data_IF_426636944001
#
_entry.id   IF_426636944001
#
_cell.length_a   1.000
_cell.length_b   1.000
_cell.length_c   1.000
_cell.angle_alpha   90.00
_cell.angle_beta   90.00
_cell.angle_gamma   90.00
#
_symmetry.space_group_name_H-M   'P 1'
#
loop_
_entity.id
_entity.type
_entity.pdbx_description
1 polymer ?
#
# COMPACT_ATOMS: atom_id res chain seq x y z
N UNK A 1 44.50 -29.97 -9.75
CA UNK A 1 43.63 -28.48 -9.60
C UNK A 1 42.99 -27.76 -10.70
N UNK A 2 42.30 -29.29 -11.18
CA UNK A 2 41.13 -28.04 -12.09
C UNK A 2 39.74 -27.96 -11.60
N UNK A 3 39.69 -28.59 -10.50
CA UNK A 3 38.24 -28.75 -9.89
C UNK A 3 37.85 -27.56 -9.06
N UNK A 4 38.79 -27.22 -8.18
CA UNK A 4 38.46 -26.07 -7.48
C UNK A 4 37.95 -24.58 -8.02
N UNK A 5 38.61 -24.55 -9.58
CA UNK A 5 38.51 -23.04 -10.36
C UNK A 5 36.66 -22.98 -10.98
N UNK A 6 36.23 -24.14 -10.89
CA UNK A 6 34.92 -24.61 -11.77
C UNK A 6 33.88 -24.20 -10.65
N UNK A 7 34.13 -24.78 -9.72
CA UNK A 7 33.18 -24.69 -8.63
C UNK A 7 33.60 -23.29 -7.54
N UNK A 8 34.12 -22.50 -7.74
CA UNK A 8 34.89 -21.12 -7.34
C UNK A 8 33.47 -20.19 -8.56
N UNK A 9 33.95 -20.18 -9.98
CA UNK A 9 33.35 -19.67 -10.50
C UNK A 9 31.72 -20.06 -10.49
N UNK A 10 31.24 -20.87 -10.42
CA UNK A 10 30.21 -21.33 -10.14
C UNK A 10 29.47 -20.38 -8.85
N UNK A 11 30.12 -20.64 -7.81
CA UNK A 11 29.46 -19.46 -6.64
C UNK A 11 29.58 -18.55 -7.07
N UNK A 12 30.51 -17.62 -7.88
CA UNK A 12 30.44 -16.22 -8.15
C UNK A 12 29.46 -15.99 -9.44
N UNK A 13 29.42 -16.65 -9.79
CA UNK A 13 28.48 -16.32 -11.15
C UNK A 13 26.70 -16.14 -10.43
N UNK A 14 26.56 -17.33 -9.64
CA UNK A 14 25.05 -17.35 -9.06
C UNK A 14 25.09 -16.21 -7.80
N UNK A 15 26.32 -15.88 -7.09
CA UNK A 15 26.15 -15.00 -6.21
C UNK A 15 26.11 -13.63 -7.01
N UNK A 16 26.38 -13.43 -8.23
CA UNK A 16 26.09 -12.02 -8.78
C UNK A 16 24.80 -11.80 -9.54
N UNK A 17 24.28 -13.45 -9.51
CA UNK A 17 23.31 -13.25 -10.84
C UNK A 17 21.41 -13.02 -9.44
N UNK A 18 21.88 -13.38 -8.23
CA UNK A 18 21.47 -13.43 -7.61
C UNK A 18 21.31 -12.19 -6.45
N UNK A 19 22.26 -10.98 -6.52
CA UNK A 19 22.10 -10.11 -6.54
C UNK A 19 21.38 -8.97 -7.71
N UNK A 20 21.62 -9.37 -8.90
CA UNK A 20 21.36 -8.78 -9.72
C UNK A 20 19.78 -8.86 -10.01
N UNK A 21 19.19 -10.56 -9.56
CA UNK A 21 18.16 -10.53 -9.45
C UNK A 21 17.26 -10.03 -8.29
N UNK A 22 17.77 -9.55 -7.26
CA UNK A 22 17.51 -8.79 -6.01
C UNK A 22 16.89 -7.38 -6.16
N UNK A 23 17.65 -6.60 -7.11
CA UNK A 23 17.40 -5.08 -7.37
C UNK A 23 16.52 -4.98 -8.84
N UNK A 24 15.97 -6.09 -9.61
CA UNK A 24 15.06 -6.58 -9.93
C UNK A 24 14.26 -6.47 -9.48
N UNK A 25 13.63 -7.30 -9.06
CA UNK A 25 12.61 -7.68 -7.70
C UNK A 25 12.28 -6.23 -7.22
N UNK A 26 13.07 -5.33 -6.28
CA UNK A 26 13.04 -4.37 -5.85
C UNK A 26 12.58 -3.53 -6.56
N UNK A 27 12.62 -3.01 -7.74
CA UNK A 27 12.29 -2.62 -8.74
C UNK A 27 10.71 -2.63 -9.76
N UNK A 28 10.91 -4.05 -9.44
CA UNK A 28 9.31 -4.00 -9.63
C UNK A 28 8.45 -3.69 -8.66
N UNK A 29 8.73 -3.91 -7.53
CA UNK A 29 7.97 -3.12 -6.69
C UNK A 29 7.21 -1.59 -6.30
N UNK A 30 8.34 -1.02 -7.44
CA UNK A 30 7.90 0.49 -6.69
C UNK A 30 6.64 1.01 -7.55
N UNK A 31 5.84 -0.21 -8.43
CA UNK A 31 4.53 0.16 -9.43
C UNK A 31 3.91 0.82 -8.21
N UNK A 32 3.92 -0.49 -6.89
CA UNK A 32 2.88 -0.23 -6.03
C UNK A 32 2.71 1.04 -5.65
N UNK A 33 4.46 1.44 -5.26
CA UNK A 33 3.86 3.11 -4.26
C UNK A 33 3.63 4.00 -5.27
N UNK A 34 3.64 3.98 -6.61
CA UNK A 34 3.70 5.03 -7.70
C UNK A 34 2.17 4.86 -7.83
N UNK A 35 1.14 3.72 -8.04
CA UNK A 35 -0.27 3.52 -7.66
C UNK A 35 -1.40 3.82 -6.13
N UNK A 36 -0.27 4.28 -5.49
CA UNK A 36 -0.95 4.99 -3.93
C UNK A 36 -1.04 5.65 -3.99
N UNK A 37 0.40 6.78 -4.84
CA UNK A 37 0.64 7.97 -4.72
C UNK A 37 -0.24 8.57 -5.74
N UNK A 38 -0.62 7.88 -6.68
CA UNK A 38 -1.70 8.24 -7.66
C UNK A 38 -3.13 8.35 -7.23
N UNK A 39 -3.33 7.31 -6.18
CA UNK A 39 -4.61 7.30 -5.67
C UNK A 39 -4.84 8.24 -4.58
N UNK A 40 -3.90 9.34 -4.14
CA UNK A 40 -4.06 10.08 -3.04
C UNK A 40 -4.27 10.82 -3.44
N UNK A 41 -3.51 11.71 -4.56
CA UNK A 41 -3.34 12.90 -5.07
C UNK A 41 -4.68 12.98 -5.97
N UNK A 42 -5.48 12.03 -6.85
CA UNK A 42 -6.78 11.69 -6.74
C UNK A 42 -7.23 12.18 -6.12
N UNK A 43 -7.65 11.68 -4.65
CA UNK A 43 -8.34 11.88 -3.59
C UNK A 43 -8.26 13.33 -3.27
N UNK A 44 -7.27 13.96 -3.15
CA UNK A 44 -6.50 15.17 -2.74
C UNK A 44 -7.58 16.18 -3.56
N UNK A 45 -7.59 15.63 -4.77
CA UNK A 45 -8.13 17.01 -5.80
C UNK A 45 -9.82 16.80 -6.22
N UNK A 46 -10.26 15.59 -5.73
CA UNK A 46 -11.61 15.08 -6.28
C UNK A 46 -12.16 15.32 -4.95
N UNK A 47 -11.80 14.89 -3.83
CA UNK A 47 -12.41 13.89 -2.52
C UNK A 47 -13.02 13.01 -2.64
N UNK A 48 -12.67 12.29 -3.20
CA UNK A 48 -13.36 10.97 -3.37
C UNK A 48 -12.47 10.06 -3.93
N UNK A 49 -12.06 8.77 -3.74
CA UNK A 49 -11.39 7.21 -4.42
C UNK A 49 -11.74 7.27 -5.75
N UNK A 50 -10.56 7.52 -6.78
CA UNK A 50 -10.62 6.95 -8.39
C UNK A 50 -11.81 6.11 -8.51
N UNK A 51 -11.57 5.10 -8.14
CA UNK A 51 -12.57 4.03 -8.05
C UNK A 51 -14.50 4.65 -7.94
N UNK A 52 -14.46 5.27 -7.03
CA UNK A 52 -15.57 5.30 -6.60
C UNK A 52 -16.37 6.85 -7.41
N UNK A 53 -17.75 6.73 -7.35
CA UNK A 53 -18.21 8.00 -8.01
C UNK A 53 -18.74 9.11 -6.83
N UNK A 54 -18.67 10.14 -7.19
CA UNK A 54 -19.00 11.39 -6.50
C UNK A 54 -20.46 11.26 -5.46
N UNK A 55 -21.50 10.29 -6.20
CA UNK A 55 -22.45 10.44 -5.51
C UNK A 55 -22.31 9.27 -4.38
N UNK A 56 -21.58 7.82 -4.54
CA UNK A 56 -21.18 6.97 -3.62
C UNK A 56 -20.17 7.66 -2.61
N UNK A 57 -19.28 8.08 -2.74
CA UNK A 57 -18.47 9.05 -1.44
C UNK A 57 -19.37 9.62 -0.61
N UNK A 58 -20.32 10.56 -1.50
CA UNK A 58 -20.95 11.54 -0.46
C UNK A 58 -22.03 10.10 0.46
N UNK A 59 -22.57 9.45 -0.12
CA UNK A 59 -23.67 8.44 0.24
C UNK A 59 -22.76 8.18 1.97
N UNK A 60 -21.37 7.25 1.56
CA UNK A 60 -20.31 6.77 2.46
C UNK A 60 -20.16 7.68 3.79
N UNK A 61 -19.97 9.27 3.21
CA UNK A 61 -19.66 10.12 3.73
C UNK A 61 -20.90 10.53 5.35
N UNK A 62 -22.22 10.15 4.65
CA UNK A 62 -23.72 10.73 5.53
C UNK A 62 -23.57 9.12 6.27
N UNK A 63 -23.40 7.87 5.78
CA UNK A 63 -23.34 7.00 6.42
C UNK A 63 -22.10 6.82 7.93
N UNK A 64 -21.33 7.06 7.42
CA UNK A 64 -19.77 7.74 8.51
C UNK A 64 -20.26 8.34 9.69
N UNK A 65 -20.80 9.41 8.87
CA UNK A 65 -21.61 10.63 10.04
C UNK A 65 -22.90 10.04 11.19
N UNK A 66 -24.00 9.22 10.61
CA UNK A 66 -24.69 8.16 10.66
C UNK A 66 -23.94 7.40 12.34
N UNK A 67 -23.34 6.35 11.65
CA UNK A 67 -22.45 5.62 12.55
C UNK A 67 -21.59 6.30 14.01
N UNK A 68 -21.33 7.51 13.76
CA UNK A 68 -20.35 8.57 14.58
C UNK A 68 -21.70 9.00 15.39
N UNK A 69 -22.45 9.75 14.89
CA UNK A 69 -23.13 10.30 15.98
C UNK A 69 -23.79 8.92 16.75
N UNK A 70 -24.18 7.89 16.00
CA UNK A 70 -24.65 6.46 16.80
C UNK A 70 -23.98 6.46 17.80
N UNK A 71 -22.70 6.09 17.67
CA UNK A 71 -21.93 5.72 18.75
C UNK A 71 -21.73 7.02 19.69
N UNK A 72 -21.15 8.71 19.81
CA UNK A 72 -21.50 9.39 20.17
C UNK A 72 -22.54 9.49 21.64
N UNK A 73 -23.84 8.89 20.59
CA UNK A 73 -25.01 9.02 21.71
C UNK A 73 -25.09 7.85 22.36
N UNK A 74 -24.30 6.38 22.30
CA UNK A 74 -24.54 5.07 23.26
C UNK A 74 -23.57 5.72 24.26
N UNK A 75 -22.74 6.89 24.09
CA UNK A 75 -21.56 7.07 25.15
C UNK A 75 -21.82 7.94 26.52
N UNK A 76 -23.20 8.48 26.43
CA UNK A 76 -23.59 8.71 28.10
C UNK A 76 -25.39 8.94 28.17
N UNK A 77 -25.71 8.43 29.01
CA UNK A 77 -26.65 9.56 30.30
C UNK A 77 -25.74 9.64 31.69
N UNK A 78 -24.92 8.53 31.84
CA UNK A 78 -24.19 9.03 33.77
C UNK A 78 -22.76 9.66 33.56
N UNK A 79 -22.47 10.54 32.85
CA UNK A 79 -20.89 11.17 32.30
C UNK A 79 -20.32 11.56 34.34
N UNK A 80 -20.18 11.24 35.03
CA UNK A 80 -18.55 11.18 35.91
C UNK A 80 -17.23 11.07 35.22
N UNK A 81 -16.91 12.42 34.81
CA UNK A 81 -15.51 12.92 35.15
C UNK A 81 -14.92 13.04 36.12
#
# INVERSE_FOLDING_TARGET
>A
MFGIGIWSTIVLATGVLSVLAMFAYMATGHGVRGDEEAARDFYDEHGHWPDQTPEEAEAEREEAQKWARAQTSTADPDGVV
#
